data_IF_055085871702
#
_entry.id   IF_055085871702
#
_cell.length_a   1.000
_cell.length_b   1.000
_cell.length_c   1.000
_cell.angle_alpha   90.00
_cell.angle_beta   90.00
_cell.angle_gamma   90.00
#
_symmetry.space_group_name_H-M   'P 1'
#
loop_
_entity.id
_entity.type
_entity.pdbx_description
1 polymer ?
#
# COMPACT_ATOMS: atom_id res chain seq x y z
N UNK A 1 -12.40 29.42 15.70
CA UNK A 1 -12.18 28.09 15.15
C UNK A 1 -10.80 27.65 15.53
N UNK A 2 -11.06 26.15 16.22
CA UNK A 2 -9.89 25.75 16.86
C UNK A 2 -8.81 25.06 15.25
N UNK A 3 -7.72 25.44 15.07
CA UNK A 3 -7.26 24.67 14.41
C UNK A 3 -6.79 23.11 14.37
N UNK A 4 -7.67 22.33 14.08
CA UNK A 4 -7.26 20.92 14.53
C UNK A 4 -5.99 20.72 13.85
N UNK A 5 -5.14 19.76 14.86
CA UNK A 5 -3.49 19.72 15.31
C UNK A 5 -3.42 18.38 14.14
N UNK A 6 -2.88 18.71 12.58
CA UNK A 6 -2.40 17.72 11.95
C UNK A 6 -1.57 16.45 12.05
N UNK A 7 -1.71 16.36 13.21
CA UNK A 7 -0.71 15.32 13.93
C UNK A 7 -1.61 14.23 14.66
N UNK A 8 -2.94 14.33 15.29
CA UNK A 8 -3.76 13.41 15.48
C UNK A 8 -4.05 12.89 14.33
N UNK A 9 -4.54 13.05 12.97
CA UNK A 9 -5.35 12.56 12.32
C UNK A 9 -4.06 11.47 11.46
N UNK A 10 -2.84 11.72 11.63
CA UNK A 10 -1.38 10.81 10.85
C UNK A 10 -1.84 9.54 11.66
N UNK A 11 -1.72 9.98 13.27
CA UNK A 11 -1.74 8.73 13.55
C UNK A 11 -3.12 7.54 14.02
N UNK A 12 -4.23 8.39 13.93
CA UNK A 12 -5.17 7.91 13.98
C UNK A 12 -5.18 6.78 12.24
N UNK A 13 -4.97 7.13 11.17
CA UNK A 13 -4.67 6.49 10.40
C UNK A 13 -3.61 5.13 10.09
N UNK A 14 -2.49 5.73 10.68
CA UNK A 14 -1.56 5.03 11.06
C UNK A 14 -2.17 3.68 12.26
N UNK A 15 -2.86 3.86 13.03
CA UNK A 15 -3.53 3.16 13.81
C UNK A 15 -4.46 2.22 12.87
N UNK A 16 -5.29 2.38 12.12
CA UNK A 16 -6.29 1.92 11.05
C UNK A 16 -5.71 1.13 10.09
N UNK A 17 -4.03 1.44 9.77
CA UNK A 17 -3.66 0.74 8.51
C UNK A 17 -2.75 -0.31 9.51
N UNK A 18 -2.45 -0.55 10.79
CA UNK A 18 -2.04 -1.32 11.54
C UNK A 18 -3.11 -2.54 11.84
N UNK A 19 -4.79 -1.73 12.39
CA UNK A 19 -5.49 -2.88 12.93
C UNK A 19 -5.98 -3.62 11.10
N UNK A 20 -5.61 -3.01 9.83
CA UNK A 20 -6.04 -3.58 8.48
C UNK A 20 -5.23 -4.79 8.20
N UNK A 21 -4.06 -4.17 8.70
CA UNK A 21 -3.00 -5.18 8.58
C UNK A 21 -3.15 -6.75 9.30
N UNK A 22 -3.72 -6.37 10.42
CA UNK A 22 -3.89 -7.96 11.34
C UNK A 22 -4.71 -8.00 10.83
N UNK A 23 -6.19 -7.70 10.96
CA UNK A 23 -7.37 -8.37 10.56
C UNK A 23 -7.38 -9.26 9.34
N UNK A 24 -6.77 -8.38 8.52
CA UNK A 24 -6.57 -9.18 6.91
C UNK A 24 -5.22 -9.75 6.58
N UNK A 25 -4.23 -10.06 7.10
CA UNK A 25 -3.29 -10.62 7.15
C UNK A 25 -2.68 -11.43 8.01
N UNK A 26 -3.20 -11.49 9.07
CA UNK A 26 -2.68 -11.62 10.48
C UNK A 26 -0.99 -10.98 10.65
N UNK A 27 -0.92 -9.96 10.37
CA UNK A 27 0.64 -9.18 10.58
C UNK A 27 0.60 -8.14 11.39
N UNK A 28 1.46 -8.13 12.94
CA UNK A 28 1.50 -7.65 13.69
C UNK A 28 2.82 -6.59 13.14
N UNK A 29 1.79 -5.27 12.55
CA UNK A 29 2.84 -4.08 12.70
C UNK A 29 2.66 -2.74 13.32
N UNK A 30 4.05 -2.67 13.48
CA UNK A 30 4.35 -1.77 14.33
C UNK A 30 4.08 -0.17 14.00
N UNK A 31 3.93 1.23 14.27
CA UNK A 31 4.48 2.40 14.09
C UNK A 31 5.59 2.81 13.25
N UNK A 32 6.48 2.10 13.65
CA UNK A 32 7.83 2.23 13.01
C UNK A 32 7.96 1.71 11.47
N UNK A 33 7.22 0.12 11.06
CA UNK A 33 7.16 -0.22 10.16
C UNK A 33 6.42 0.26 9.25
N UNK A 34 5.32 1.10 9.33
CA UNK A 34 5.03 2.09 8.30
C UNK A 34 5.44 3.81 8.37
N UNK A 35 6.44 3.98 9.83
CA UNK A 35 7.36 4.82 8.95
C UNK A 35 8.69 4.07 8.00
N UNK A 36 9.02 3.35 8.32
CA UNK A 36 9.88 2.28 6.95
C UNK A 36 9.00 2.10 6.20
N UNK A 37 8.10 2.08 5.84
CA UNK A 37 7.58 1.90 4.35
C UNK A 37 7.39 3.23 4.05
N UNK A 38 6.96 4.12 4.66
CA UNK A 38 6.61 5.65 3.74
C UNK A 38 7.91 6.28 3.62
N UNK A 39 8.61 6.23 4.60
CA UNK A 39 10.66 6.03 3.60
C UNK A 39 10.98 5.83 2.72
N UNK A 40 10.95 4.12 2.58
CA UNK A 40 10.82 3.74 1.53
C UNK A 40 10.13 4.25 0.05
N UNK A 41 8.87 4.73 0.47
CA UNK A 41 8.05 4.95 -0.55
C UNK A 41 8.44 6.31 -0.88
N UNK A 42 9.23 7.36 -0.12
CA UNK A 42 9.35 8.65 -0.25
C UNK A 42 10.88 8.13 -0.96
N UNK A 43 11.86 7.32 -1.18
CA UNK A 43 13.00 7.03 -1.59
C UNK A 43 12.74 6.00 -2.93
N UNK A 44 11.53 6.26 -3.42
CA UNK A 44 11.27 5.18 -4.03
C UNK A 44 11.48 3.88 -4.46
N UNK A 45 11.87 3.47 -3.43
CA UNK A 45 12.40 1.48 -3.35
C UNK A 45 11.18 0.95 -3.34
N UNK A 46 10.32 1.22 -3.34
CA UNK A 46 9.35 -0.06 -3.75
C UNK A 46 8.71 0.37 -5.36
N UNK A 47 8.27 -0.52 -5.65
CA UNK A 47 7.48 -0.58 -6.64
C UNK A 47 6.21 -0.05 -6.82
N UNK A 48 5.95 0.77 -7.49
CA UNK A 48 4.51 1.50 -7.55
C UNK A 48 3.75 0.73 -8.90
N UNK A 49 2.41 0.40 -8.28
CA UNK A 49 1.43 0.06 -9.07
C UNK A 49 1.00 0.94 -10.00
N UNK A 50 0.50 2.03 -9.26
CA UNK A 50 -0.37 3.22 -9.53
C UNK A 50 -0.35 3.95 -9.19
N UNK A 51 -0.47 5.68 -9.29
CA UNK A 51 -0.46 6.67 -9.33
C UNK A 51 -1.53 7.51 -9.86
N UNK A 52 -2.26 8.27 -9.15
CA UNK A 52 -3.14 9.63 -9.04
C UNK A 52 -2.84 11.01 -8.38
N UNK A 53 -3.32 11.79 -8.69
CA UNK A 53 -3.24 13.45 -8.16
C UNK A 53 -3.19 13.46 -6.94
N UNK A 54 -3.58 12.59 -5.95
CA UNK A 54 -4.31 12.51 -4.37
C UNK A 54 -3.37 10.80 -3.90
N UNK A 55 -3.05 10.23 -4.87
CA UNK A 55 -2.71 8.42 -4.00
C UNK A 55 -2.13 7.94 -4.98
N UNK A 56 -0.83 7.58 -4.20
CA UNK A 56 0.28 6.64 -5.22
C UNK A 56 -0.45 5.12 -4.46
N UNK A 57 -0.03 4.10 -4.98
CA UNK A 57 -0.28 2.65 -4.50
C UNK A 57 1.70 1.99 -4.84
N UNK A 58 1.51 1.20 -4.12
CA UNK A 58 3.08 0.73 -3.89
C UNK A 58 2.90 -0.78 -3.55
N UNK A 59 3.47 -1.92 -4.32
CA UNK A 59 3.73 -3.10 -3.87
C UNK A 59 4.45 -3.09 -2.65
N UNK A 60 4.18 -3.67 -0.77
CA UNK A 60 4.88 -4.09 0.04
C UNK A 60 5.25 -5.36 -0.02
N UNK A 61 6.79 -6.25 0.00
CA UNK A 61 6.50 -7.59 1.03
C UNK A 61 6.61 -7.46 2.19
N UNK A 62 5.82 -7.94 3.50
CA UNK A 62 6.37 -7.88 4.55
C UNK A 62 7.75 -8.91 5.14
N UNK A 63 7.91 -9.74 5.93
CA UNK A 63 9.32 -10.25 6.85
C UNK A 63 8.65 -11.54 6.34
N UNK A 64 7.56 -11.96 6.69
CA UNK A 64 7.06 -13.41 6.49
C UNK A 64 6.72 -13.53 5.26
N UNK A 65 7.12 -12.78 3.84
CA UNK A 65 6.53 -12.94 2.53
C UNK A 65 5.28 -11.99 2.04
N UNK A 66 4.57 -12.32 2.92
CA UNK A 66 2.82 -12.14 2.59
C UNK A 66 3.21 -10.41 1.89
N UNK A 67 2.21 -10.39 0.67
CA UNK A 67 1.99 -9.17 0.03
C UNK A 67 1.24 -7.95 0.00
N UNK A 68 1.30 -6.85 0.32
CA UNK A 68 0.19 -5.84 0.16
C UNK A 68 0.44 -4.65 -0.42
N UNK A 69 -0.83 -4.12 -0.94
CA UNK A 69 -0.55 -2.74 -1.58
C UNK A 69 -0.56 -1.75 -0.81
N UNK A 70 0.13 -1.22 -0.18
CA UNK A 70 0.21 0.32 0.40
C UNK A 70 -0.62 1.37 -0.20
N UNK A 71 -1.56 1.60 0.34
CA UNK A 71 -2.13 3.32 -0.18
C UNK A 71 -1.58 4.39 0.35
N UNK A 72 -0.76 5.44 -0.02
CA UNK A 72 0.08 6.21 0.07
C UNK A 72 -0.85 7.39 -0.09
N UNK A 73 -1.20 8.83 0.49
CA UNK A 73 -1.36 10.17 0.51
C UNK A 73 -0.59 10.68 0.54
N UNK A 74 -0.50 11.37 -1.01
CA UNK A 74 1.07 11.66 -1.65
C UNK A 74 0.22 13.57 -0.51
N UNK A 75 -0.81 14.05 -0.62
CA UNK A 75 -0.46 15.55 0.49
C UNK A 75 -0.44 15.47 1.78
N UNK A 76 -0.64 14.61 2.59
CA UNK A 76 -0.95 14.22 3.79
C UNK A 76 0.88 13.71 4.47
N UNK A 77 1.61 13.00 3.18
CA UNK A 77 2.95 11.94 2.92
C UNK A 77 2.65 10.84 4.14
N UNK A 78 1.68 10.34 4.14
CA UNK A 78 0.98 8.83 4.92
C UNK A 78 0.35 7.82 4.29
N UNK A 79 1.05 6.38 4.78
CA UNK A 79 0.23 5.57 4.20
C UNK A 79 -1.72 5.74 5.26
N UNK A 80 -2.34 5.15 4.26
CA UNK A 80 -3.92 5.71 4.85
C UNK A 80 -4.25 4.36 4.99
N UNK A 81 -3.99 3.41 4.36
CA UNK A 81 -4.76 1.80 4.12
C UNK A 81 -3.71 0.55 3.85
N UNK A 82 -3.64 -0.70 4.16
CA UNK A 82 -3.33 -1.84 3.38
C UNK A 82 -4.30 -2.61 2.88
N UNK A 83 -4.43 -2.78 1.38
CA UNK A 83 -4.90 -3.54 0.61
C UNK A 83 -4.64 -4.58 0.36
N UNK A 84 -5.19 -5.96 0.23
CA UNK A 84 -4.45 -7.45 -0.08
C UNK A 84 -4.22 -7.27 -1.58
N UNK A 85 -3.15 -8.22 -1.82
CA UNK A 85 -2.93 -8.44 -3.60
C UNK A 85 -3.68 -9.85 -3.59
N UNK A 86 -4.52 -9.21 -3.54
CA UNK A 86 -5.83 -10.26 -4.73
C UNK A 86 -5.03 -10.10 -5.84
N UNK A 87 -4.43 -11.71 -5.85
CA UNK A 87 -3.98 -11.69 -7.24
C UNK A 87 -5.07 -11.83 -8.16
N UNK A 88 -5.13 -10.87 -8.73
CA UNK A 88 -5.91 -11.18 -10.19
C UNK A 88 -5.17 -12.24 -10.71
N UNK A 89 -5.88 -13.03 -11.15
CA UNK A 89 -5.75 -14.19 -11.48
C UNK A 89 -4.48 -13.66 -12.83
N UNK A 90 -3.31 -14.06 -13.33
CA UNK A 90 -2.85 -14.47 -14.68
C UNK A 90 -3.74 -15.38 -15.52
N UNK A 91 -4.59 -14.77 -15.77
CA UNK A 91 -5.72 -15.21 -16.87
C UNK A 91 -5.46 -14.56 -17.82
N UNK A 92 -5.25 -14.54 -19.19
CA UNK A 92 -4.67 -13.95 -20.63
C UNK A 92 -3.50 -13.50 -20.42
N UNK A 93 -2.70 -13.44 -21.01
CA UNK A 93 -2.46 -13.66 -23.13
C UNK A 93 -1.51 -15.06 -23.00
N UNK A 94 -1.77 -15.85 -23.28
CA UNK A 94 -1.13 -16.88 -24.04
C UNK A 94 -1.87 -17.71 -25.10
N UNK A 95 -3.07 -17.24 -25.53
CA UNK A 95 -3.63 -17.17 -27.34
C UNK A 95 -3.61 -16.41 -28.43
N UNK A 96 -2.54 -16.42 -28.40
CA UNK A 96 -1.84 -15.64 -30.02
C UNK A 96 -2.07 -17.35 -30.92
N UNK A 97 -3.08 -17.61 -31.36
CA UNK A 97 -3.31 -18.92 -32.48
C UNK A 97 -2.89 -17.59 -33.97
N UNK A 98 -2.16 -17.58 -34.31
CA UNK A 98 -1.82 -16.92 -35.66
C UNK A 98 -2.00 -18.63 -36.61
N UNK A 99 -3.00 -18.11 -37.39
CA UNK A 99 -3.44 -19.09 -38.60
C UNK A 99 -2.51 -18.99 -39.73
N UNK A 100 -1.80 -20.58 -39.61
CA UNK A 100 -1.27 -20.64 -41.26
C UNK A 100 -2.04 -21.01 -42.46
N UNK A 101 -1.65 -19.47 -43.36
CA UNK A 101 -1.73 -19.83 -44.88
C UNK A 101 -1.05 -20.36 -45.32
#
# INVERSE_FOLDING_TARGET
MPRQHPHSVARLRMAHAIKRARERFGVELTFNDLERMTQAIRAGRLQRLHADRQCTMHLVTFPDGARAVAVYDVRDRSIRTLLTVTQAKNDESNHLWIPRR
#
